data_IF_626849437355
#
_entry.id   IF_626849437355
#
_cell.length_a   1.000
_cell.length_b   1.000
_cell.length_c   1.000
_cell.angle_alpha   90.00
_cell.angle_beta   90.00
_cell.angle_gamma   90.00
#
_symmetry.space_group_name_H-M   'P 1'
#
loop_
_entity.id
_entity.type
_entity.pdbx_description
1 polymer ?
#
# COMPACT_ATOMS: atom_id res chain seq x y z
N UNK A 1 -12.25 33.24 -9.10
CA UNK A 1 -10.99 33.61 -9.02
C UNK A 1 -9.93 32.51 -9.40
N UNK A 2 -9.55 32.86 -10.48
CA UNK A 2 -7.99 31.89 -10.96
C UNK A 2 -6.80 32.46 -10.61
N UNK A 3 -5.45 32.04 -10.66
CA UNK A 3 -4.22 31.97 -10.63
C UNK A 3 -4.16 33.75 -10.86
N UNK A 4 -2.60 34.08 -10.04
CA UNK A 4 -2.88 35.40 -10.69
C UNK A 4 -1.35 35.04 -11.51
N UNK A 5 -1.77 35.92 -12.85
CA UNK A 5 -1.06 35.69 -14.36
C UNK A 5 0.44 35.75 -14.41
N UNK A 6 1.15 36.14 -13.37
CA UNK A 6 2.60 35.66 -13.76
C UNK A 6 3.46 35.03 -12.34
N UNK A 7 2.15 33.94 -11.29
CA UNK A 7 2.14 32.98 -10.09
C UNK A 7 2.88 32.13 -11.26
N UNK A 8 4.71 31.63 -10.50
CA UNK A 8 4.69 30.45 -10.73
C UNK A 8 4.15 29.59 -9.20
N UNK A 9 3.80 27.84 -9.65
CA UNK A 9 3.03 27.06 -8.48
C UNK A 9 3.83 25.83 -7.87
N UNK A 10 4.04 26.27 -6.90
CA UNK A 10 4.76 24.57 -6.54
C UNK A 10 3.83 23.86 -6.04
N UNK A 11 4.13 22.40 -6.81
CA UNK A 11 2.75 20.93 -6.57
C UNK A 11 3.29 20.09 -5.76
N UNK A 12 2.41 19.95 -4.77
CA UNK A 12 2.68 19.81 -3.46
C UNK A 12 2.14 18.53 -3.24
N UNK A 13 0.59 18.54 -3.22
CA UNK A 13 -0.59 17.58 -3.11
C UNK A 13 -0.91 16.86 -4.75
N UNK A 14 0.64 15.94 -5.15
CA UNK A 14 0.67 15.41 -5.99
C UNK A 14 1.37 16.26 -6.97
N UNK A 15 1.02 15.73 -8.52
CA UNK A 15 0.97 15.90 -9.79
C UNK A 15 -0.07 16.65 -10.30
N UNK A 16 -1.42 16.73 -9.86
CA UNK A 16 -2.64 17.03 -10.35
C UNK A 16 -2.55 18.65 -11.05
N UNK A 17 -2.16 19.22 -9.71
CA UNK A 17 -2.38 20.93 -9.47
C UNK A 17 -1.23 21.32 -10.67
N UNK A 18 0.16 20.67 -10.45
CA UNK A 18 1.04 21.11 -11.81
C UNK A 18 0.51 21.19 -12.92
N UNK A 19 0.75 19.67 -13.32
CA UNK A 19 0.16 19.48 -14.52
C UNK A 19 -1.03 20.48 -15.25
N UNK A 20 -2.17 20.43 -14.04
CA UNK A 20 -3.00 22.24 -14.50
C UNK A 20 -2.64 23.29 -14.69
N UNK A 21 -1.92 23.97 -13.68
CA UNK A 21 -0.91 24.64 -13.64
C UNK A 21 -0.60 25.13 -15.04
N UNK A 22 0.59 23.76 -15.71
CA UNK A 22 1.34 24.01 -17.01
C UNK A 22 0.74 23.80 -17.99
N UNK A 23 -0.42 23.53 -17.91
CA UNK A 23 -1.41 23.20 -19.01
C UNK A 23 -2.31 24.82 -19.56
N UNK A 24 -2.26 25.38 -18.26
CA UNK A 24 -2.75 26.93 -18.03
C UNK A 24 -1.45 28.07 -18.49
N UNK A 25 -0.17 27.74 -18.94
CA UNK A 25 0.76 28.75 -19.17
C UNK A 25 1.56 28.99 -17.62
N UNK A 26 1.27 28.62 -16.30
CA UNK A 26 2.10 28.84 -15.63
C UNK A 26 3.77 28.01 -14.92
N UNK A 27 4.65 28.51 -14.69
CA UNK A 27 5.58 28.14 -14.46
C UNK A 27 5.03 27.32 -13.18
N UNK A 28 5.95 25.94 -13.13
CA UNK A 28 6.00 25.12 -12.20
C UNK A 28 6.66 24.35 -11.28
N UNK A 29 7.16 24.00 -10.20
CA UNK A 29 8.18 23.29 -9.43
C UNK A 29 7.16 21.98 -9.11
N UNK A 30 8.15 20.97 -9.13
CA UNK A 30 7.40 19.93 -8.64
C UNK A 30 7.87 19.39 -7.53
N UNK A 31 7.13 19.18 -6.64
CA UNK A 31 7.49 18.82 -4.98
C UNK A 31 6.49 17.96 -4.22
N UNK A 32 5.79 16.79 -4.75
CA UNK A 32 4.82 15.91 -4.59
C UNK A 32 4.86 15.37 -3.32
N UNK A 33 3.96 15.35 -2.39
CA UNK A 33 4.05 14.88 -1.18
C UNK A 33 4.30 13.25 -1.79
N UNK A 34 4.42 12.67 -2.49
CA UNK A 34 4.61 11.18 -2.74
C UNK A 34 6.13 10.45 -3.01
N UNK A 35 6.77 11.71 -3.51
CA UNK A 35 8.44 11.77 -3.78
C UNK A 35 9.66 12.46 -2.93
N UNK A 36 8.62 13.60 -2.56
CA UNK A 36 9.51 14.80 -2.02
C UNK A 36 9.38 15.46 -0.86
N UNK A 37 8.87 14.52 -0.17
CA UNK A 37 8.70 15.01 1.93
C UNK A 37 9.51 14.19 2.60
N UNK A 38 10.71 15.01 2.81
CA UNK A 38 11.69 13.48 3.36
C UNK A 38 11.24 14.45 5.20
N UNK A 39 10.70 14.84 5.57
CA UNK A 39 9.74 14.56 7.24
C UNK A 39 9.39 13.14 7.00
N UNK A 40 8.89 12.48 5.82
CA UNK A 40 8.00 11.04 6.01
C UNK A 40 9.15 9.84 6.63
N UNK A 41 8.83 8.73 6.82
CA UNK A 41 9.58 7.41 6.85
C UNK A 41 10.16 7.09 5.60
N UNK A 42 11.55 6.42 6.00
CA UNK A 42 12.51 6.33 4.57
C UNK A 42 12.67 4.84 5.16
N UNK A 43 12.79 4.29 6.52
CA UNK A 43 12.88 2.78 6.72
C UNK A 43 11.79 2.52 7.54
N UNK A 44 11.84 1.22 8.49
CA UNK A 44 11.05 0.72 9.15
C UNK A 44 10.55 1.60 10.30
N UNK A 45 9.35 1.92 10.68
CA UNK A 45 8.77 2.85 11.47
C UNK A 45 8.98 2.69 13.04
N UNK A 46 9.24 1.54 13.07
CA UNK A 46 9.58 0.58 14.66
C UNK A 46 10.90 1.23 15.41
N UNK A 47 11.79 1.34 14.11
CA UNK A 47 13.17 1.12 14.29
C UNK A 47 14.44 2.72 13.98
N UNK A 48 13.25 3.75 13.33
CA UNK A 48 13.56 5.00 12.71
C UNK A 48 13.01 5.94 14.16
N UNK A 49 13.68 6.78 13.62
CA UNK A 49 13.18 8.11 14.52
C UNK A 49 11.64 8.74 14.26
N UNK A 50 10.85 8.90 15.06
CA UNK A 50 9.23 8.95 14.75
C UNK A 50 9.45 10.02 13.60
N UNK A 51 8.44 9.80 13.08
CA UNK A 51 8.04 10.89 11.67
C UNK A 51 6.47 10.91 12.08
N UNK A 52 6.13 12.38 10.96
CA UNK A 52 4.73 12.07 11.20
C UNK A 52 4.00 11.13 10.60
N UNK A 53 4.64 10.86 9.68
CA UNK A 53 4.14 9.22 8.90
C UNK A 53 4.85 9.53 7.40
N UNK A 54 3.69 8.43 6.37
CA UNK A 54 4.10 8.49 5.29
C UNK A 54 5.57 7.28 4.90
N UNK A 55 5.75 6.94 3.58
CA UNK A 55 6.86 6.47 3.63
C UNK A 55 7.42 6.64 2.31
N UNK A 56 8.70 7.25 2.24
CA UNK A 56 9.44 7.76 1.07
C UNK A 56 10.47 7.74 1.39
N UNK A 57 11.21 5.97 0.49
CA UNK A 57 12.11 5.75 0.44
C UNK A 57 13.09 6.21 -0.49
N UNK A 58 14.64 5.80 -0.31
CA UNK A 58 15.59 6.49 -0.93
C UNK A 58 15.29 5.96 -2.69
N UNK A 59 14.55 4.76 -3.57
CA UNK A 59 14.88 4.48 -4.34
C UNK A 59 13.34 4.64 -4.97
N UNK A 60 12.29 4.94 -4.00
CA UNK A 60 10.79 6.14 -4.55
C UNK A 60 11.15 7.55 -4.87
N UNK A 61 12.54 7.85 -4.53
CA UNK A 61 13.17 9.55 -4.84
C UNK A 61 13.54 9.78 -5.88
N UNK A 62 14.28 8.45 -6.37
CA UNK A 62 15.06 8.24 -7.20
C UNK A 62 14.98 7.69 -8.85
N UNK A 63 13.14 7.37 -8.09
CA UNK A 63 12.19 7.17 -9.23
C UNK A 63 11.07 8.28 -9.91
N UNK A 64 11.52 9.23 -9.31
CA UNK A 64 10.98 10.48 -9.78
C UNK A 64 10.83 11.02 -11.15
N UNK A 65 9.77 11.68 -11.72
CA UNK A 65 10.45 12.19 -13.12
C UNK A 65 9.14 13.48 -12.53
N UNK A 66 9.89 14.84 -12.82
CA UNK A 66 9.18 15.90 -12.49
C UNK A 66 8.35 16.54 -13.64
N UNK A 67 8.97 15.44 -14.98
CA UNK A 67 7.58 16.31 -16.18
C UNK A 67 6.93 14.78 -16.69
N UNK A 68 5.44 15.30 -16.08
CA UNK A 68 4.83 14.10 -15.99
C UNK A 68 4.16 13.63 -17.57
N UNK A 69 4.14 12.65 -18.25
CA UNK A 69 3.62 12.21 -19.96
C UNK A 69 2.53 12.81 -19.81
N UNK A 70 1.57 13.11 -19.15
CA UNK A 70 0.07 13.90 -19.35
C UNK A 70 0.60 15.47 -20.17
N UNK A 71 1.52 15.69 -19.94
CA UNK A 71 2.08 17.04 -20.42
C UNK A 71 2.66 16.90 -21.97
N UNK A 72 2.53 17.60 -23.13
CA UNK A 72 2.77 18.11 -24.50
C UNK A 72 4.50 18.56 -24.01
N UNK A 73 4.94 18.04 -25.06
CA UNK A 73 6.57 19.10 -25.24
C UNK A 73 5.95 20.58 -25.03
N UNK A 74 5.21 21.20 -25.22
CA UNK A 74 5.28 22.76 -25.25
C UNK A 74 5.01 23.21 -23.65
N UNK A 75 4.18 22.05 -23.31
CA UNK A 75 3.85 22.35 -21.75
C UNK A 75 4.84 22.07 -20.85
N UNK A 76 5.46 21.32 -21.47
CA UNK A 76 6.54 20.52 -20.32
C UNK A 76 7.59 21.27 -20.18
N UNK A 77 7.69 22.40 -21.03
CA UNK A 77 8.59 23.89 -20.47
C UNK A 77 8.19 24.75 -19.34
N UNK A 78 6.97 24.51 -19.59
CA UNK A 78 6.75 25.33 -17.51
C UNK A 78 7.34 24.36 -16.43
N UNK A 79 7.52 23.51 -16.76
CA UNK A 79 8.33 22.61 -15.42
C UNK A 79 9.44 23.05 -15.63
N UNK A 80 9.89 23.76 -14.27
CA UNK A 80 11.24 24.41 -13.93
C UNK A 80 11.84 23.47 -13.09
N UNK A 81 11.49 22.84 -12.34
CA UNK A 81 12.54 20.99 -11.57
C UNK A 81 11.40 20.83 -10.74
N UNK A 82 11.89 20.24 -9.89
CA UNK A 82 11.18 19.96 -8.19
C UNK A 82 12.46 20.48 -6.99
N UNK A 83 11.74 20.15 -5.87
CA UNK A 83 12.22 20.48 -4.71
C UNK A 83 11.78 19.45 -3.83
N UNK A 84 13.13 18.85 -2.92
CA UNK A 84 12.92 17.97 -2.06
C UNK A 84 12.45 19.35 -0.80
N UNK A 85 11.57 18.58 0.18
CA UNK A 85 10.56 19.68 1.38
C UNK A 85 11.23 18.90 2.77
N UNK A 86 11.75 19.38 3.38
CA UNK A 86 12.30 19.04 5.16
C UNK A 86 11.02 20.20 6.05
N UNK A 87 9.99 19.39 6.47
CA UNK A 87 9.09 19.85 7.40
C UNK A 87 9.54 19.62 8.96
N UNK A 88 9.59 20.27 9.63
CA UNK A 88 10.42 20.27 10.98
C UNK A 88 9.37 19.81 12.44
N UNK A 89 8.29 19.35 12.30
CA UNK A 89 7.08 18.96 13.33
C UNK A 89 7.78 18.13 14.11
N UNK A 90 8.48 17.28 13.28
CA UNK A 90 9.24 15.68 13.73
C UNK A 90 10.89 16.19 14.00
N UNK A 91 11.80 16.98 13.79
CA UNK A 91 12.42 17.31 13.67
C UNK A 91 13.65 18.25 14.47
N UNK A 92 13.69 18.04 15.34
CA UNK A 92 14.36 18.28 17.03
C UNK A 92 15.98 19.07 16.83
N UNK A 93 16.29 18.48 16.03
CA UNK A 93 17.80 18.76 15.68
C UNK A 93 18.71 18.22 14.60
N UNK A 94 19.97 19.13 14.11
CA UNK A 94 20.38 19.11 12.91
C UNK A 94 20.72 17.58 12.80
N UNK A 95 21.53 16.62 13.61
CA UNK A 95 21.84 15.37 13.05
C UNK A 95 20.30 14.85 12.71
N UNK A 96 19.35 14.68 13.31
CA UNK A 96 17.91 14.25 12.59
C UNK A 96 17.46 15.01 11.21
N UNK A 97 17.89 16.32 11.05
CA UNK A 97 17.34 17.12 10.07
C UNK A 97 18.49 16.20 8.72
N UNK A 98 19.77 16.03 9.14
CA UNK A 98 20.67 15.21 8.08
C UNK A 98 20.11 13.65 8.02
N UNK A 99 20.08 13.38 9.05
CA UNK A 99 19.05 11.45 8.67
C UNK A 99 17.79 12.19 7.75
N UNK A 100 17.44 12.83 7.54
CA UNK A 100 15.98 12.82 6.84
C UNK A 100 16.52 13.07 5.22
N UNK A 101 17.19 13.54 5.33
CA UNK A 101 17.52 14.41 3.59
C UNK A 101 18.68 13.48 3.37
N UNK A 102 19.22 12.85 3.98
CA UNK A 102 20.28 12.37 3.76
C UNK A 102 20.34 10.24 3.53
N UNK A 103 20.26 9.30 2.62
CA UNK A 103 21.02 10.05 1.52
C UNK A 103 19.99 10.24 0.24
N UNK A 104 18.59 10.90 0.56
CA UNK A 104 17.79 11.02 -0.26
C UNK A 104 17.88 12.47 -0.91
N UNK A 105 18.29 13.16 -0.26
CA UNK A 105 19.05 14.37 -1.69
C UNK A 105 19.48 13.97 -2.54
N UNK A 106 20.70 13.32 -2.20
CA UNK A 106 21.36 12.65 -3.36
C UNK A 106 20.84 12.02 -4.67
N UNK A 107 20.10 11.03 -4.38
CA UNK A 107 19.11 10.30 -5.36
C UNK A 107 18.17 11.76 -5.90
N UNK A 108 17.60 12.87 -5.35
CA UNK A 108 16.89 13.77 -6.14
C UNK A 108 17.76 14.91 -6.67
N UNK A 109 19.01 15.10 -6.24
CA UNK A 109 20.25 15.59 -6.67
C UNK A 109 20.53 14.70 -8.47
N UNK A 110 20.74 13.84 -8.12
CA UNK A 110 20.44 12.70 -9.81
C UNK A 110 19.57 13.05 -10.49
N UNK A 111 18.20 12.70 -9.98
CA UNK A 111 17.06 12.97 -10.90
C UNK A 111 16.72 14.29 -11.67
N UNK A 112 17.51 15.33 -10.83
CA UNK A 112 16.99 16.97 -11.63
C UNK A 112 18.16 16.87 -12.52
N UNK A 113 19.20 17.02 -11.84
CA UNK A 113 20.48 17.00 -12.95
C UNK A 113 20.84 16.75 -13.95
N UNK A 114 20.19 15.19 -13.59
CA UNK A 114 20.97 14.26 -15.14
C UNK A 114 19.73 13.42 -16.09
N UNK A 115 18.65 13.98 -15.10
CA UNK A 115 17.39 13.92 -15.70
C UNK A 115 16.71 12.26 -15.16
N UNK A 116 15.57 11.51 -15.21
CA UNK A 116 15.10 10.87 -14.94
C UNK A 116 15.39 9.47 -15.82
N UNK A 117 15.81 8.91 -14.94
CA UNK A 117 15.89 6.95 -16.17
C UNK A 117 16.82 7.12 -16.51
N UNK A 118 18.07 7.82 -16.66
CA UNK A 118 19.66 8.21 -17.74
C UNK A 118 20.16 7.27 -17.05
N UNK A 119 20.08 6.83 -15.63
CA UNK A 119 21.25 5.78 -15.08
C UNK A 119 20.08 4.79 -14.22
N UNK A 120 20.67 3.53 -14.40
CA UNK A 120 19.96 2.08 -13.35
C UNK A 120 20.11 3.00 -11.65
N UNK A 121 19.12 2.08 -11.43
CA UNK A 121 19.32 2.52 -9.65
C UNK A 121 20.33 2.00 -8.72
N UNK A 122 20.50 0.56 -9.52
CA UNK A 122 21.79 0.19 -9.42
C UNK A 122 22.97 0.65 -9.65
N UNK A 123 22.85 1.55 -9.95
CA UNK A 123 24.19 2.07 -10.63
C UNK A 123 24.78 3.50 -9.97
N UNK A 124 23.56 4.17 -9.59
CA UNK A 124 23.15 4.94 -9.09
C UNK A 124 23.50 4.80 -7.25
N UNK A 125 23.07 3.59 -6.71
CA UNK A 125 23.38 2.99 -5.37
C UNK A 125 24.95 2.43 -5.47
N UNK A 126 25.89 2.15 -6.34
CA UNK A 126 27.08 1.68 -6.34
C UNK A 126 27.85 3.08 -6.30
N UNK A 127 27.35 4.21 -6.49
CA UNK A 127 27.93 5.62 -6.55
C UNK A 127 27.57 6.28 -5.26
N UNK A 128 26.76 5.84 -4.69
CA UNK A 128 25.93 6.26 -3.41
C UNK A 128 27.04 5.46 -2.01
N UNK A 129 27.30 4.42 -2.31
CA UNK A 129 27.90 3.79 -1.43
C UNK A 129 29.34 4.68 -1.01
N UNK A 130 30.08 5.24 -2.21
CA UNK A 130 30.82 6.35 -2.36
C UNK A 130 31.01 7.86 -1.57
N UNK A 131 29.60 7.72 -1.52
CA UNK A 131 29.19 9.27 -1.38
C UNK A 131 29.12 9.34 0.49
N UNK A 132 28.65 7.51 0.33
CA UNK A 132 28.34 7.62 2.11
C UNK A 132 29.97 7.75 2.82
N UNK A 133 31.05 7.36 2.28
CA UNK A 133 32.41 7.03 2.98
C UNK A 133 32.62 8.49 2.88
N UNK A 134 32.29 9.29 2.14
CA UNK A 134 32.57 10.99 2.31
C UNK A 134 31.72 11.66 3.60
N UNK A 135 30.48 10.82 3.60
CA UNK A 135 29.53 11.55 4.67
C UNK A 135 30.20 11.09 6.15
N UNK A 136 30.65 9.77 5.96
CA UNK A 136 31.40 9.24 7.23
C UNK A 136 32.62 10.12 7.23
N UNK A 137 33.61 10.19 6.38
CA UNK A 137 34.66 11.34 6.57
C UNK A 137 34.27 12.51 7.19
N UNK A 138 32.82 13.12 6.48
CA UNK A 138 32.37 14.36 7.20
C UNK A 138 31.68 14.64 8.57
N UNK A 139 31.44 13.47 9.02
CA UNK A 139 30.64 13.03 10.13
C UNK A 139 29.38 13.35 10.07
N UNK A 140 29.03 12.97 9.21
CA UNK A 140 27.43 13.61 8.72
C UNK A 140 26.57 12.31 9.00
N UNK A 141 26.00 12.53 9.55
CA UNK A 141 24.21 11.36 9.88
C UNK A 141 23.37 11.61 8.59
N UNK A 142 23.33 10.05 8.40
CA UNK A 142 22.61 9.49 7.40
C UNK A 142 21.94 8.30 7.43
N UNK A 143 20.42 8.18 6.98
CA UNK A 143 19.98 6.63 6.78
C UNK A 143 20.79 5.54 6.09
N UNK A 144 20.41 4.50 6.91
CA UNK A 144 20.98 3.34 6.77
C UNK A 144 20.24 2.85 5.45
N UNK A 145 18.86 3.24 5.34
CA UNK A 145 17.85 2.75 3.90
C UNK A 145 17.10 1.81 4.74
N UNK A 146 15.96 1.51 3.83
CA UNK A 146 15.21 0.34 4.39
C UNK A 146 15.71 -0.92 4.18
N UNK A 147 15.37 -2.05 4.89
CA UNK A 147 16.18 -3.74 4.61
C UNK A 147 14.67 -4.37 4.44
N UNK A 148 13.83 -3.86 4.28
CA UNK A 148 12.56 -4.49 3.89
C UNK A 148 12.34 -5.43 2.56
N UNK A 149 11.95 -5.92 2.47
CA UNK A 149 11.86 -6.63 1.21
C UNK A 149 10.62 -6.29 0.39
N UNK A 150 10.31 -5.77 -0.53
CA UNK A 150 8.84 -5.42 -1.35
C UNK A 150 8.81 -6.91 -2.31
N UNK A 151 7.56 -7.28 -1.76
CA UNK A 151 6.40 -8.09 -2.56
C UNK A 151 5.94 -7.76 -3.53
N UNK A 152 5.90 -7.83 -5.05
CA UNK A 152 5.26 -7.22 -5.51
C UNK A 152 4.47 -8.40 -6.68
N UNK A 153 3.30 -8.38 -6.15
CA UNK A 153 1.93 -9.57 -7.12
C UNK A 153 1.36 -9.02 -8.18
N UNK A 154 1.67 -9.60 -9.03
CA UNK A 154 0.54 -9.54 -10.28
C UNK A 154 0.07 -10.78 -10.65
N UNK A 155 -1.18 -10.94 -10.69
CA UNK A 155 -1.99 -11.76 -11.24
C UNK A 155 -2.09 -12.16 -12.71
N UNK A 156 -1.65 -13.05 -13.37
CA UNK A 156 -1.78 -13.15 -15.02
C UNK A 156 -2.81 -13.68 -15.28
N UNK A 157 -3.58 -13.32 -16.74
CA UNK A 157 -4.97 -13.50 -17.10
C UNK A 157 -5.48 -14.36 -17.28
N UNK A 158 -5.11 -15.33 -16.95
CA UNK A 158 -6.13 -16.64 -16.61
C UNK A 158 -6.41 -16.80 -15.32
N UNK A 159 -5.87 -16.65 -14.62
CA UNK A 159 -6.40 -16.39 -12.56
C UNK A 159 -5.81 -17.75 -11.91
N UNK A 160 -4.67 -18.51 -12.89
CA UNK A 160 -4.40 -19.75 -12.54
C UNK A 160 -2.85 -19.29 -11.44
N UNK A 161 -2.18 -17.98 -11.79
CA UNK A 161 -1.29 -18.69 -11.65
C UNK A 161 -0.66 -16.53 -10.87
N UNK A 162 -0.01 -16.67 -9.81
CA UNK A 162 0.89 -14.92 -9.50
C UNK A 162 1.83 -15.01 -9.87
N UNK A 163 2.17 -14.59 -10.54
CA UNK A 163 3.77 -13.57 -10.82
C UNK A 163 4.09 -13.10 -9.78
N UNK A 164 5.01 -13.20 -8.83
CA UNK A 164 5.80 -12.49 -7.60
C UNK A 164 7.26 -11.86 -8.36
N UNK A 165 7.38 -11.04 -8.17
CA UNK A 165 8.78 -9.90 -8.42
C UNK A 165 9.00 -9.61 -6.75
N UNK A 166 10.33 -9.74 -6.38
CA UNK A 166 10.60 -9.48 -5.26
C UNK A 166 12.05 -8.26 -5.48
N UNK A 167 12.01 -7.41 -4.95
CA UNK A 167 12.89 -6.08 -4.72
C UNK A 167 13.48 -5.64 -3.54
N UNK A 168 14.25 -5.39 -3.37
CA UNK A 168 14.69 -4.01 -2.37
C UNK A 168 15.52 -2.96 -2.57
N UNK A 169 16.00 -2.18 -1.39
CA UNK A 169 16.45 -1.07 -1.83
C UNK A 169 17.73 -1.05 -2.12
N UNK A 170 18.38 -2.07 -1.74
CA UNK A 170 19.83 -2.26 -1.56
C UNK A 170 20.23 -3.51 -2.70
N UNK A 171 20.68 -3.50 -3.91
CA UNK A 171 20.70 -3.88 -5.22
C UNK A 171 22.12 -5.00 -4.73
N UNK A 172 21.97 -5.99 -5.01
CA UNK A 172 22.92 -7.12 -4.97
C UNK A 172 23.09 -7.77 -3.72
N UNK A 173 22.19 -7.55 -2.21
CA UNK A 173 22.02 -8.06 -1.32
C UNK A 173 21.26 -9.37 -1.63
N UNK A 174 21.34 -10.42 -0.03
CA UNK A 174 20.82 -11.96 -1.09
C UNK A 174 19.39 -11.74 -0.72
N UNK A 175 17.75 -11.93 -1.16
CA UNK A 175 16.97 -12.04 -1.01
C UNK A 175 16.35 -13.07 -0.76
N UNK A 176 16.55 -13.83 0.52
CA UNK A 176 15.71 -15.36 0.93
C UNK A 176 13.96 -15.39 1.34
N UNK A 177 13.63 -16.46 1.11
CA UNK A 177 12.02 -16.72 1.00
C UNK A 177 11.86 -17.96 1.39
N UNK A 178 10.71 -18.23 1.64
CA UNK A 178 9.67 -19.01 2.40
C UNK A 178 8.31 -19.49 1.53
N UNK A 179 7.99 -20.48 1.33
CA UNK A 179 6.21 -20.64 0.91
C UNK A 179 5.41 -21.74 1.76
N UNK A 180 5.93 -21.85 2.70
CA UNK A 180 5.53 -22.93 3.61
C UNK A 180 5.23 -22.22 4.88
N UNK A 181 5.10 -20.52 5.16
CA UNK A 181 4.71 -20.33 6.43
C UNK A 181 6.01 -19.92 7.44
N UNK A 182 6.85 -20.76 7.13
CA UNK A 182 7.98 -20.93 7.99
C UNK A 182 9.22 -19.31 7.67
N UNK A 183 9.85 -19.00 8.74
CA UNK A 183 10.69 -17.89 8.88
C UNK A 183 11.59 -18.04 7.34
N UNK A 184 12.52 -16.94 6.82
CA UNK A 184 13.53 -17.36 6.10
C UNK A 184 14.65 -17.33 7.03
N UNK A 185 15.96 -18.46 6.62
CA UNK A 185 16.70 -18.68 6.73
C UNK A 185 17.97 -18.34 6.03
N UNK A 186 19.34 -18.35 6.52
CA UNK A 186 19.96 -17.93 5.01
C UNK A 186 20.19 -19.21 4.45
N UNK A 187 19.49 -20.57 4.88
CA UNK A 187 19.83 -21.59 4.02
C UNK A 187 18.34 -22.19 3.06
N UNK A 188 17.29 -20.59 3.50
CA UNK A 188 16.16 -21.01 2.37
C UNK A 188 16.79 -20.47 0.81
N UNK A 189 15.59 -20.68 0.21
CA UNK A 189 15.84 -20.17 -1.42
C UNK A 189 15.89 -18.92 -1.05
N UNK A 190 16.64 -18.64 -2.74
CA UNK A 190 17.33 -17.57 -3.17
C UNK A 190 16.57 -16.99 -4.23
N UNK A 191 16.32 -16.02 -4.39
CA UNK A 191 15.72 -14.94 -5.42
C UNK A 191 16.52 -14.77 -6.40
N UNK A 192 16.57 -15.14 -7.38
CA UNK A 192 17.35 -15.03 -8.14
C UNK A 192 16.53 -14.49 -9.46
N UNK A 193 15.46 -14.72 -9.35
CA UNK A 193 14.20 -14.59 -10.92
C UNK A 193 12.46 -14.12 -10.62
N UNK A 194 11.79 -13.82 -10.71
CA UNK A 194 10.40 -13.71 -10.86
C UNK A 194 9.71 -15.43 -10.83
N UNK A 195 8.76 -15.49 -9.91
CA UNK A 195 8.58 -17.13 -10.10
C UNK A 195 6.70 -16.70 -9.95
N UNK A 196 6.22 -18.03 -9.89
CA UNK A 196 5.04 -18.13 -9.85
C UNK A 196 4.34 -18.78 -8.87
N UNK A 197 3.18 -18.64 -8.43
CA UNK A 197 2.23 -19.19 -6.84
C UNK A 197 0.89 -19.77 -8.07
N UNK A 198 0.83 -21.08 -7.63
CA UNK A 198 -0.55 -21.28 -8.56
C UNK A 198 -1.44 -21.63 -7.28
N UNK A 199 -1.22 -21.95 -6.01
CA UNK A 199 -1.93 -22.50 -5.08
C UNK A 199 -1.56 -22.19 -3.58
N UNK A 200 -2.95 -21.91 -2.76
CA UNK A 200 -2.99 -21.14 -1.94
C UNK A 200 -1.19 -21.21 -1.02
N UNK A 201 -0.87 -19.95 -0.42
CA UNK A 201 0.59 -20.00 -0.47
C UNK A 201 0.83 -18.87 0.85
N UNK A 202 1.57 -19.02 1.91
CA UNK A 202 1.97 -17.64 2.44
C UNK A 202 3.63 -17.40 2.26
N UNK A 203 3.92 -16.30 1.39
CA UNK A 203 5.38 -15.67 0.80
C UNK A 203 5.68 -15.63 1.84
N UNK A 204 6.72 -15.51 2.72
CA UNK A 204 7.74 -14.95 3.50
C UNK A 204 9.16 -14.62 3.08
N UNK A 205 9.43 -13.41 3.40
CA UNK A 205 10.47 -12.72 2.31
C UNK A 205 11.69 -11.93 3.79
N UNK A 206 12.91 -12.35 3.73
CA UNK A 206 13.81 -11.74 4.05
C UNK A 206 15.05 -11.04 3.70
N UNK A 207 15.80 -10.02 3.70
CA UNK A 207 17.61 -9.72 3.34
C UNK A 207 18.33 -10.13 4.16
N UNK A 208 19.30 -10.77 3.37
CA UNK A 208 20.25 -11.26 4.30
C UNK A 208 21.65 -10.48 3.79
N UNK A 209 22.79 -10.05 4.35
CA UNK A 209 23.94 -9.17 3.95
C UNK A 209 24.92 -10.00 5.01
N UNK A 210 26.08 -10.49 4.38
CA UNK A 210 26.69 -11.53 5.13
C UNK A 210 26.68 -12.66 5.88
N UNK A 211 25.15 -13.33 5.12
CA UNK A 211 24.98 -14.25 5.73
C UNK A 211 24.15 -14.33 7.09
N UNK A 212 23.75 -13.19 7.48
CA UNK A 212 22.64 -12.96 8.76
C UNK A 212 21.48 -11.70 8.17
N UNK A 213 20.52 -12.44 8.62
CA UNK A 213 19.17 -11.90 7.89
C UNK A 213 19.11 -10.50 9.03
N UNK A 214 18.45 -9.54 8.12
CA UNK A 214 18.57 -8.15 8.27
C UNK A 214 17.28 -7.14 8.18
N UNK A 215 17.15 -6.57 9.15
CA UNK A 215 15.24 -5.91 8.74
C UNK A 215 14.74 -6.78 9.37
N UNK A 216 13.20 -6.60 8.65
CA UNK A 216 12.22 -7.49 8.93
C UNK A 216 11.57 -8.23 8.05
N UNK A 217 11.13 -9.22 8.25
CA UNK A 217 10.06 -10.08 7.22
C UNK A 217 9.00 -9.98 6.47
N UNK A 218 9.24 -9.65 5.31
CA UNK A 218 8.01 -8.95 4.76
C UNK A 218 7.22 -10.54 4.16
N UNK A 219 5.42 -10.21 4.73
CA UNK A 219 4.56 -11.44 4.13
C UNK A 219 3.76 -11.36 3.42
N UNK A 220 2.86 -12.07 2.55
CA UNK A 220 2.06 -11.87 1.43
C UNK A 220 1.73 -13.47 1.46
N UNK A 221 -0.04 -13.26 1.11
CA UNK A 221 -0.88 -14.15 1.58
C UNK A 221 -1.18 -14.33 -0.20
N UNK A 222 -1.50 -15.44 -0.89
CA UNK A 222 -2.02 -15.66 -1.88
C UNK A 222 -3.34 -16.35 -1.88
N UNK A 223 -4.70 -16.30 -2.31
CA UNK A 223 -4.88 -17.14 -1.86
C UNK A 223 -6.10 -17.48 -2.76
N UNK A 224 -6.12 -18.53 -3.23
CA UNK A 224 -7.10 -19.83 -4.33
C UNK A 224 -7.89 -19.97 -3.65
N UNK A 225 -9.57 -19.77 -4.15
CA UNK A 225 -10.72 -20.36 -3.96
C UNK A 225 -11.69 -19.75 -4.80
N UNK A 226 -12.91 -20.27 -4.69
CA UNK A 226 -13.61 -20.05 -5.68
C UNK A 226 -14.41 -18.86 -6.13
N UNK A 227 -14.15 -17.86 -5.25
CA UNK A 227 -14.83 -16.29 -5.90
C UNK A 227 -13.28 -16.02 -6.75
N UNK A 228 -12.33 -16.81 -6.57
CA UNK A 228 -10.94 -15.61 -6.88
C UNK A 228 -11.68 -15.24 -8.71
N UNK A 229 -11.33 -14.19 -8.59
CA UNK A 229 -11.83 -13.24 -9.74
C UNK A 229 -13.26 -13.36 -10.47
N UNK A 230 -13.89 -13.97 -9.78
CA UNK A 230 -15.64 -13.74 -10.01
C UNK A 230 -15.87 -12.50 -9.99
N UNK A 231 -17.06 -12.16 -10.92
CA UNK A 231 -17.84 -11.22 -10.59
C UNK A 231 -18.28 -10.40 -9.13
N UNK A 232 -18.30 -9.13 -9.26
CA UNK A 232 -18.47 -8.37 -7.48
C UNK A 232 -19.70 -7.46 -8.04
N UNK A 233 -21.01 -7.64 -7.87
CA UNK A 233 -21.89 -6.29 -8.11
C UNK A 233 -21.80 -5.81 -6.24
N UNK A 234 -21.19 -4.73 -6.53
CA UNK A 234 -21.50 -3.88 -5.62
C UNK A 234 -22.71 -3.56 -5.13
N UNK A 235 -23.71 -3.76 -4.31
CA UNK A 235 -25.12 -2.93 -4.35
C UNK A 235 -24.94 -1.88 -3.26
N UNK A 236 -23.94 -1.42 -2.39
CA UNK A 236 -22.98 -0.32 -2.26
C UNK A 236 -21.69 0.17 -2.75
N UNK A 237 -21.30 0.58 -3.24
CA UNK A 237 -20.14 1.69 -3.60
C UNK A 237 -19.39 1.93 -3.05
N UNK A 238 -18.00 1.22 -2.50
CA UNK A 238 -16.45 1.89 -2.42
C UNK A 238 -16.49 3.05 -2.65
N UNK A 239 -15.76 3.94 -2.08
CA UNK A 239 -15.20 5.02 -2.11
C UNK A 239 -14.04 5.30 -3.04
N UNK A 240 -13.68 6.07 -4.07
CA UNK A 240 -13.00 5.95 -5.14
C UNK A 240 -11.29 6.23 -4.59
N UNK A 241 -11.68 6.98 -3.63
CA UNK A 241 -10.39 7.33 -2.79
C UNK A 241 -9.51 5.86 -2.50
N UNK A 242 -10.49 5.27 -2.28
CA UNK A 242 -9.79 3.73 -1.36
C UNK A 242 -10.71 2.40 -1.96
N UNK A 243 -10.57 2.54 -3.34
CA UNK A 243 -10.91 1.33 -4.48
C UNK A 243 -10.01 0.42 -4.46
N UNK A 244 -8.96 0.54 -3.72
CA UNK A 244 -8.05 -0.72 -3.82
C UNK A 244 -7.66 -0.73 -6.04
N UNK A 245 -7.66 -2.32 -5.79
CA UNK A 245 -7.58 -2.70 -7.51
C UNK A 245 -8.73 -2.65 -7.94
N UNK A 246 -9.78 -1.99 -8.06
CA UNK A 246 -11.05 -1.61 -8.70
C UNK A 246 -11.76 -3.00 -7.76
N UNK A 247 -12.33 -3.29 -8.68
CA UNK A 247 -14.05 -4.10 -8.81
C UNK A 247 -13.84 -5.41 -8.28
N UNK A 248 -12.23 -6.10 -8.49
CA UNK A 248 -11.95 -7.17 -8.42
C UNK A 248 -11.38 -7.28 -6.60
N UNK A 249 -10.88 -6.21 -6.31
CA UNK A 249 -10.26 -6.10 -5.01
C UNK A 249 -10.88 -6.95 -3.90
N UNK A 250 -11.76 -7.41 -3.63
CA UNK A 250 -12.74 -8.24 -2.64
C UNK A 250 -12.75 -9.91 -3.07
N UNK A 251 -11.73 -10.09 -4.31
CA UNK A 251 -11.80 -11.38 -5.14
C UNK A 251 -10.32 -11.62 -5.35
N UNK A 252 -9.47 -10.92 -5.41
CA UNK A 252 -7.99 -10.92 -6.17
C UNK A 252 -6.97 -11.67 -5.78
N UNK A 253 -7.42 -12.85 -4.68
CA UNK A 253 -6.30 -13.66 -3.68
C UNK A 253 -5.48 -12.90 -3.26
N UNK A 254 -5.55 -11.52 -2.84
CA UNK A 254 -4.36 -10.61 -2.16
C UNK A 254 -4.56 -9.99 -0.55
N UNK A 255 -4.15 -10.21 0.32
CA UNK A 255 -4.97 -9.76 1.64
C UNK A 255 -4.08 -8.23 1.80
N UNK A 256 -4.56 -7.44 2.40
CA UNK A 256 -4.04 -5.93 2.87
C UNK A 256 -3.11 -6.04 4.19
N UNK A 257 -2.46 -5.04 4.03
CA UNK A 257 -1.68 -5.39 5.40
C UNK A 257 -1.82 -4.44 6.34
N UNK A 258 -1.08 -3.95 7.35
CA UNK A 258 -1.77 -3.14 8.82
C UNK A 258 -2.25 -1.67 7.95
N UNK A 259 -1.65 -1.60 6.79
CA UNK A 259 -1.71 -0.16 6.09
C UNK A 259 -2.78 -0.22 5.18
N UNK A 260 -3.86 0.86 5.86
CA UNK A 260 -4.80 1.19 4.75
C UNK A 260 -4.19 2.27 3.45
N UNK A 261 -3.06 2.17 3.00
CA UNK A 261 -2.48 2.59 2.01
C UNK A 261 -1.77 2.34 0.90
N UNK A 262 -1.69 0.73 1.13
CA UNK A 262 -1.40 -0.11 0.39
C UNK A 262 -2.03 -0.91 -0.72
N UNK A 263 -2.87 -0.79 -1.04
CA UNK A 263 -3.65 -0.42 -2.16
C UNK A 263 -4.83 -1.78 -2.34
N UNK A 264 -4.65 -2.59 -1.11
CA UNK A 264 -5.31 -4.52 -1.09
C UNK A 264 -6.53 -3.58 -0.23
N UNK A 265 -6.77 -2.91 0.38
CA UNK A 265 -8.24 -2.10 0.73
C UNK A 265 -9.11 -1.69 0.10
N UNK A 266 -10.24 -1.84 0.30
CA UNK A 266 -11.64 -0.82 -0.30
C UNK A 266 -12.45 -0.10 1.16
N UNK A 267 -12.74 0.83 1.09
CA UNK A 267 -12.98 1.94 1.72
C UNK A 267 -14.78 2.10 1.71
N UNK A 268 -15.50 2.22 2.91
CA UNK A 268 -17.17 2.79 2.61
C UNK A 268 -17.02 3.82 4.26
N UNK A 269 -17.17 4.96 3.81
CA UNK A 269 -17.51 5.74 4.73
C UNK A 269 -19.08 5.66 5.08
N UNK A 270 -19.13 6.22 6.24
CA UNK A 270 -20.69 5.96 7.16
C UNK A 270 -21.69 5.37 6.23
N UNK A 271 -21.57 4.03 5.59
CA UNK A 271 -22.00 2.84 4.73
C UNK A 271 -21.60 1.98 4.81
N UNK A 272 -22.59 0.78 5.04
CA UNK A 272 -22.25 -0.74 5.01
C UNK A 272 -21.33 -1.37 3.60
N UNK A 273 -20.74 -1.54 3.98
CA UNK A 273 -20.58 -2.75 2.97
C UNK A 273 -21.46 -3.59 2.36
N UNK A 274 -21.95 -3.34 0.85
CA UNK A 274 -23.00 -4.63 0.44
C UNK A 274 -22.16 -5.02 -0.66
N UNK A 275 -22.22 -6.36 -0.81
CA UNK A 275 -21.94 -6.76 -2.42
C UNK A 275 -22.39 -8.05 -2.51
N UNK A 276 -22.61 -8.42 -4.18
CA UNK A 276 -22.78 -9.99 -4.58
C UNK A 276 -21.64 -10.42 -5.28
N UNK A 277 -21.30 -11.65 -4.90
CA UNK A 277 -20.37 -12.36 -5.94
C UNK A 277 -21.00 -13.38 -6.63
N UNK A 278 -20.62 -13.29 -8.23
CA UNK A 278 -21.10 -14.59 -8.69
C UNK A 278 -20.15 -15.84 -9.35
N UNK A 279 -20.26 -16.78 -8.53
CA UNK A 279 -19.08 -17.70 -8.16
C UNK A 279 -19.45 -18.18 -9.95
N UNK A 280 -20.08 -17.77 -10.93
CA UNK A 280 -20.20 -18.39 -12.37
C UNK A 280 -20.96 -19.94 -12.32
N UNK A 281 -21.18 -20.67 -11.20
CA UNK A 281 -22.30 -22.03 -10.85
C UNK A 281 -22.65 -22.08 -9.58
N UNK A 282 -23.06 -23.12 -9.30
CA UNK A 282 -23.79 -23.28 -7.62
C UNK A 282 -22.44 -24.20 -7.79
N UNK A 283 -22.31 -23.67 -6.21
CA UNK A 283 -21.00 -24.52 -5.01
C UNK A 283 -21.51 -24.75 -3.99
N UNK A 284 -21.22 -25.64 -3.67
CA UNK A 284 -20.84 -25.99 -2.12
C UNK A 284 -19.94 -25.11 -1.38
N UNK A 285 -20.34 -24.68 0.09
CA UNK A 285 -20.00 -23.50 0.40
C UNK A 285 -19.50 -23.82 2.24
N UNK A 286 -18.46 -24.57 2.40
CA UNK A 286 -18.53 -24.36 3.97
C UNK A 286 -17.46 -23.71 4.38
N UNK A 287 -16.59 -22.78 3.99
CA UNK A 287 -16.14 -21.74 4.94
C UNK A 287 -16.15 -20.47 4.00
N UNK A 288 -16.54 -18.96 4.73
CA UNK A 288 -16.24 -17.78 4.27
C UNK A 288 -15.27 -17.36 5.14
N UNK A 289 -14.00 -16.43 4.50
CA UNK A 289 -13.27 -15.45 5.58
C UNK A 289 -12.76 -14.75 4.55
N UNK A 290 -13.49 -13.44 5.70
CA UNK A 290 -13.14 -12.03 4.89
C UNK A 290 -12.30 -11.36 5.95
N UNK A 291 -11.49 -10.12 6.13
CA UNK A 291 -10.87 -9.51 6.98
C UNK A 291 -11.25 -8.16 6.74
N UNK A 292 -11.25 -7.43 8.23
CA UNK A 292 -11.17 -5.95 7.99
C UNK A 292 -9.82 -5.05 8.49
N UNK A 293 -9.79 -3.58 8.53
CA UNK A 293 -8.33 -2.81 8.84
C UNK A 293 -9.43 -1.86 10.26
N UNK A 294 -8.99 -2.51 11.73
CA UNK A 294 -9.09 -1.47 12.52
C UNK A 294 -7.77 -0.16 12.69
N UNK A 295 -8.09 0.91 12.58
CA UNK A 295 -7.30 2.05 12.33
C UNK A 295 -7.83 3.30 13.28
N UNK A 296 -7.71 3.17 14.51
CA UNK A 296 -9.24 4.40 14.93
C UNK A 296 -8.46 5.67 14.68
N UNK A 297 -6.76 6.32 14.68
CA UNK A 297 -6.51 7.45 14.15
C UNK A 297 -6.73 7.68 12.92
N UNK A 298 -7.11 6.41 12.08
CA UNK A 298 -7.52 7.41 10.80
C UNK A 298 -8.88 7.05 10.54
N UNK A 299 -10.01 6.98 11.66
CA UNK A 299 -11.10 6.73 11.60
C UNK A 299 -11.79 5.29 11.43
N UNK A 300 -11.58 4.37 11.03
CA UNK A 300 -11.35 3.47 10.70
C UNK A 300 -11.86 2.13 11.77
N UNK A 301 -13.24 2.00 11.71
CA UNK A 301 -13.54 0.96 12.93
C UNK A 301 -13.86 -0.30 12.44
N UNK A 302 -13.86 -1.62 13.13
CA UNK A 302 -14.75 -2.87 12.49
C UNK A 302 -16.18 -2.87 12.27
N UNK A 303 -16.93 -3.65 11.16
CA UNK A 303 -18.04 -3.73 11.15
C UNK A 303 -18.94 -3.85 12.36
N UNK A 304 -19.95 -4.02 13.04
CA UNK A 304 -20.50 -4.29 14.45
C UNK A 304 -21.04 -5.92 13.90
N UNK A 305 -21.65 -6.05 13.03
CA UNK A 305 -22.00 -7.16 12.24
C UNK A 305 -21.76 -7.68 10.46
N UNK A 306 -21.08 -8.91 10.54
CA UNK A 306 -21.29 -9.34 9.13
C UNK A 306 -22.29 -10.54 8.98
N UNK A 307 -22.05 -10.14 8.19
CA UNK A 307 -23.58 -10.98 7.64
C UNK A 307 -23.57 -11.23 6.11
N UNK A 308 -23.60 -12.56 5.64
CA UNK A 308 -23.73 -13.90 4.60
C UNK A 308 -24.62 -14.40 4.43
N UNK A 309 -24.76 -14.68 2.98
CA UNK A 309 -26.74 -15.41 2.48
C UNK A 309 -25.98 -15.85 0.58
N UNK A 310 -26.81 -16.76 0.62
CA UNK A 310 -26.59 -17.52 -0.25
C UNK A 310 -28.03 -17.27 -1.39
N UNK A 311 -27.51 -17.64 -2.76
CA UNK A 311 -28.67 -17.54 -4.10
C UNK A 311 -28.63 -18.11 -4.59
N UNK A 312 -28.75 -18.90 -5.68
CA UNK A 312 -28.63 -19.47 -7.25
C UNK A 312 -29.33 -18.73 -7.96
N UNK A 313 -30.19 -17.64 -7.89
CA UNK A 313 -30.68 -16.46 -8.64
C UNK A 313 -30.25 -15.15 -8.69
N UNK A 314 -29.71 -14.88 -7.53
CA UNK A 314 -29.16 -13.34 -6.93
C UNK A 314 -30.26 -12.37 -6.65
N UNK A 315 -31.12 -12.67 -6.66
CA UNK A 315 -32.11 -11.75 -6.32
C UNK A 315 -32.71 -11.40 -5.07
N UNK A 316 -32.92 -13.08 -4.72
CA UNK A 316 -33.57 -13.61 -3.34
C UNK A 316 -32.49 -14.36 -2.49
N UNK A 317 -32.07 -14.07 -1.49
CA UNK A 317 -30.78 -14.60 -0.90
C UNK A 317 -31.39 -14.86 0.80
N UNK A 318 -30.85 -16.62 1.25
CA UNK A 318 -31.44 -17.11 2.14
C UNK A 318 -29.97 -17.66 2.98
N UNK A 319 -30.69 -18.64 4.04
CA UNK A 319 -29.59 -19.05 4.87
C UNK A 319 -28.35 -17.95 5.43
N UNK A 320 -29.36 -17.11 5.97
CA UNK A 320 -28.10 -15.82 6.52
C UNK A 320 -27.22 -15.98 7.86
N UNK A 321 -26.57 -16.31 7.66
CA UNK A 321 -25.45 -16.17 8.88
C UNK A 321 -24.72 -14.79 9.15
N UNK A 322 -24.31 -15.24 10.58
CA UNK A 322 -24.21 -13.67 11.20
C UNK A 322 -22.83 -13.44 11.88
N UNK A 323 -21.57 -12.34 12.37
CA UNK A 323 -20.62 -12.94 13.00
C UNK A 323 -20.78 -11.66 13.42
N UNK A 324 -20.81 -10.70 15.10
CA UNK A 324 -20.83 -10.18 15.78
C UNK A 324 -19.59 -9.60 16.09
N UNK A 325 -18.99 -8.62 15.80
CA UNK A 325 -17.62 -8.09 15.96
C UNK A 325 -17.32 -7.01 16.94
N UNK A 326 -16.51 -6.55 18.03
CA UNK A 326 -16.15 -5.58 18.71
C UNK A 326 -15.24 -5.23 18.26
N UNK A 327 -14.63 -3.78 18.27
CA UNK A 327 -13.26 -3.04 18.01
C UNK A 327 -12.57 -3.58 19.65
N UNK A 328 -11.43 -3.51 18.98
CA UNK A 328 -10.14 -3.60 20.34
C UNK A 328 -10.38 -2.26 21.42
N UNK A 329 -9.02 -2.42 22.41
CA UNK A 329 -8.85 -1.16 23.09
C UNK A 329 -9.43 -0.11 22.09
N UNK A 330 -10.18 1.09 22.97
CA UNK A 330 -9.64 2.45 22.52
C UNK A 330 -8.46 2.83 22.69
N UNK A 331 -8.19 3.98 20.97
CA UNK A 331 -6.96 3.79 20.39
C UNK A 331 -5.73 3.02 20.62
N UNK A 332 -6.50 1.69 20.74
CA UNK A 332 -5.46 0.77 20.46
C UNK A 332 -4.61 0.83 19.39
N UNK A 333 -3.49 0.06 18.25
CA UNK A 333 -2.75 -0.11 17.67
C UNK A 333 -3.65 -0.75 16.46
N UNK A 334 -2.98 -0.20 15.65
CA UNK A 334 -3.79 -0.84 14.29
C UNK A 334 -3.73 -1.99 13.87
N UNK A 335 -5.15 -3.04 13.68
CA UNK A 335 -4.57 -4.26 13.21
C UNK A 335 -5.61 -4.88 12.72
N UNK A 336 -5.37 -5.78 11.69
CA UNK A 336 -6.18 -6.63 10.95
C UNK A 336 -6.92 -7.72 11.04
N UNK A 337 -8.46 -7.62 11.10
CA UNK A 337 -9.02 -8.53 12.22
C UNK A 337 -9.93 -9.70 10.56
N UNK A 338 -9.32 -10.72 11.07
CA UNK A 338 -10.05 -11.82 10.08
C UNK A 338 -11.11 -12.61 10.85
N UNK A 339 -12.41 -12.44 9.97
CA UNK A 339 -13.62 -12.92 10.51
C UNK A 339 -13.83 -14.68 9.68
N UNK A 340 -13.77 -15.52 10.38
CA UNK A 340 -14.03 -16.66 9.70
C UNK A 340 -15.71 -17.36 10.18
N UNK A 341 -16.43 -17.92 9.17
CA UNK A 341 -17.55 -18.65 8.91
C UNK A 341 -17.21 -19.74 8.83
N UNK A 342 -17.34 -20.95 9.65
CA UNK A 342 -16.81 -22.01 9.28
C UNK A 342 -18.61 -22.94 9.46
N UNK A 343 -18.09 -24.22 8.47
CA UNK A 343 -19.18 -25.21 8.96
C UNK A 343 -20.26 -24.60 8.37
N UNK A 344 -20.51 -23.82 7.29
CA UNK A 344 -21.42 -23.28 6.81
C UNK A 344 -22.63 -24.47 5.95
N UNK A 345 -22.23 -25.36 5.61
CA UNK A 345 -22.79 -26.24 4.86
C UNK A 345 -24.28 -25.87 3.88
N UNK A 346 -23.29 -24.76 3.15
CA UNK A 346 -24.28 -24.27 2.12
C UNK A 346 -24.11 -24.41 0.50
N UNK A 347 -25.39 -24.20 0.02
CA UNK A 347 -25.05 -24.32 -2.07
C UNK A 347 -25.64 -23.18 -2.50
N UNK A 348 -25.31 -22.36 -3.20
CA UNK A 348 -25.43 -21.35 -4.39
C UNK A 348 -24.33 -20.67 -5.07
N UNK A 349 -25.11 -20.36 -6.24
CA UNK A 349 -23.75 -19.63 -7.50
C UNK A 349 -23.84 -18.14 -6.71
N UNK A 350 -24.36 -17.44 -5.96
CA UNK A 350 -24.08 -16.33 -5.28
C UNK A 350 -24.35 -16.32 -4.01
N UNK A 351 -23.40 -15.37 -3.68
CA UNK A 351 -22.93 -14.45 -2.05
C UNK A 351 -22.79 -13.46 -1.55
N UNK A 352 -23.93 -13.08 -1.11
CA UNK A 352 -23.97 -11.40 -0.88
C UNK A 352 -23.44 -11.48 0.83
N UNK A 353 -22.25 -10.57 0.86
CA UNK A 353 -21.36 -9.81 1.56
C UNK A 353 -22.03 -8.84 2.51
N UNK A 354 -22.46 -8.61 3.89
CA UNK A 354 -22.49 -7.14 4.20
C UNK A 354 -21.89 -6.96 5.45
N UNK A 355 -21.46 -5.81 5.30
CA UNK A 355 -20.59 -5.17 6.99
C UNK A 355 -21.46 -4.04 7.41
N UNK A 356 -21.96 -4.62 8.55
CA UNK A 356 -22.63 -3.57 8.84
C UNK A 356 -21.70 -2.27 9.80
N UNK A 357 -21.59 -0.82 9.19
CA UNK A 357 -21.03 0.64 9.63
C UNK A 357 -21.71 1.04 10.75
N UNK A 358 -21.04 1.25 12.03
CA UNK A 358 -21.62 2.26 13.02
C UNK A 358 -22.15 3.40 12.64
N UNK A 359 -21.86 4.02 11.60
CA UNK A 359 -22.05 5.03 11.39
C UNK A 359 -20.90 6.43 11.48
N UNK A 360 -20.97 6.35 12.64
CA UNK A 360 -19.92 7.51 12.89
C UNK A 360 -19.23 7.52 14.00
N UNK A 361 -17.82 7.74 14.04
CA UNK A 361 -16.93 8.26 15.29
C UNK A 361 -17.66 7.73 17.02
N UNK A 362 -17.27 7.25 17.78
CA UNK A 362 -17.90 7.48 19.10
C UNK A 362 -17.47 8.35 19.72
N UNK A 363 -18.04 8.66 20.97
CA UNK A 363 -17.57 9.89 21.93
C UNK A 363 -16.17 9.86 22.27
N UNK A 364 -15.75 8.78 22.60
CA UNK A 364 -14.29 8.89 22.93
C UNK A 364 -13.15 9.29 21.88
N UNK A 365 -13.72 9.16 20.93
CA UNK A 365 -12.73 9.30 19.85
C UNK A 365 -12.81 10.43 18.90
N UNK A 366 -11.30 11.35 18.97
CA UNK A 366 -10.91 12.64 18.25
C UNK A 366 -12.01 12.83 17.35
N UNK A 367 -12.38 12.36 16.52
CA UNK A 367 -13.64 12.69 15.10
C UNK A 367 -14.77 12.57 15.66
N UNK A 368 -15.14 12.07 17.15
CA UNK A 368 -16.28 11.75 17.23
C UNK A 368 -17.64 12.56 16.57
N UNK A 369 -18.66 11.80 16.52
CA UNK A 369 -19.87 12.67 15.25
C UNK A 369 -19.43 12.54 13.51
N UNK A 370 -18.17 12.50 13.84
CA UNK A 370 -18.06 12.36 12.46
C UNK A 370 -17.99 11.08 11.47
N UNK A 371 -17.75 10.78 10.57
CA UNK A 371 -18.36 9.13 9.58
C UNK A 371 -17.28 8.58 9.51
N UNK A 372 -17.39 7.38 10.60
CA UNK A 372 -16.45 5.96 10.64
C UNK A 372 -16.36 5.21 9.18
N UNK A 373 -15.55 5.11 8.53
CA UNK A 373 -14.71 4.12 8.00
C UNK A 373 -14.68 2.59 8.04
N UNK A 374 -15.33 1.89 7.49
CA UNK A 374 -15.00 0.21 7.18
C UNK A 374 -14.04 -0.03 6.05
N UNK A 375 -12.89 -0.69 6.31
CA UNK A 375 -11.83 -1.07 5.00
C UNK A 375 -12.17 -2.55 5.46
N UNK A 376 -12.54 -2.98 4.17
CA UNK A 376 -12.53 -4.53 4.04
C UNK A 376 -11.65 -4.88 2.71
N UNK A 377 -10.67 -6.24 2.67
CA UNK A 377 -10.10 -6.89 1.86
C UNK A 377 -10.39 -8.41 1.25
N UNK A 378 -9.53 -9.00 0.98
CA UNK A 378 -10.54 -10.29 0.45
C UNK A 378 -11.53 -10.84 1.11
N UNK A 379 -12.20 -11.63 0.21
CA UNK A 379 -13.28 -12.59 0.74
C UNK A 379 -13.23 -14.04 -0.22
N UNK A 380 -12.27 -14.23 0.99
CA UNK A 380 -12.21 -15.87 0.45
C UNK A 380 -13.40 -17.29 1.14
N UNK A 381 -13.82 -17.41 0.05
CA UNK A 381 -14.62 -18.69 -0.46
C UNK A 381 -14.99 -19.93 -0.64
N UNK A 382 -14.63 -21.06 0.14
CA UNK A 382 -14.21 -22.23 0.00
C UNK A 382 -15.15 -23.33 0.24
#
# INVERSE_FOLDING_TARGET
GGLAPSATVMSWRGMKGGIESAKAGHDVIMCPVSHCYFDYYQANSETSPEAIGGYTTLKKVYSFNPVPEELTQSESKFVLGGQGNLWTEYVQTPDLAQYRVLPRMTALSEVLWSGPGKNSYEDFYGRLMHLQDRFDNLGWTYAPGAFVVSIHANQKNTGSEFQVLLSSEKPGESIRFTLDCSDPTHHSDEYNQPFSITETTTLKTALFIDGKMVGKISEKSFNFHKALRKSVKYNIPCKQKYAGNGAITLVDGLTGTTSHSDGYWQGWEGKDLDVVIDLGKSESIENISLSFLEAHGSWIFLPTVVIVSFSDEGDSFQHEKKISLSDGGNFGKTSRKVVNMNSLNSTGRFVRVQAINRKVCPDWHDGAGGKAWIFADEIVIR
#
